data_IF_884540518655
#
_entry.id   IF_884540518655
#
_cell.length_a   1.000
_cell.length_b   1.000
_cell.length_c   1.000
_cell.angle_alpha   90.00
_cell.angle_beta   90.00
_cell.angle_gamma   90.00
#
_symmetry.space_group_name_H-M   'P 1'
#
loop_
_entity.id
_entity.type
_entity.pdbx_description
1 polymer ?
#
# COMPACT_ATOMS: atom_id res chain seq x y z
N UNK A 1 19.88 -26.33 -54.58
CA UNK A 1 19.50 -25.91 -55.97
C UNK A 1 18.60 -24.39 -56.20
N UNK A 2 19.24 -23.48 -56.44
CA UNK A 2 18.59 -22.25 -57.30
C UNK A 2 18.05 -21.43 -56.02
N UNK A 3 18.89 -20.30 -55.66
CA UNK A 3 19.71 -19.34 -55.80
C UNK A 3 18.94 -18.02 -56.14
N UNK A 4 20.20 -17.06 -55.84
CA UNK A 4 19.90 -15.33 -55.88
C UNK A 4 18.86 -14.98 -55.46
N UNK A 5 19.03 -14.07 -54.46
CA UNK A 5 20.09 -12.75 -54.72
C UNK A 5 19.56 -11.46 -54.81
N UNK A 6 19.95 -10.19 -53.56
CA UNK A 6 19.42 -8.97 -54.55
C UNK A 6 19.26 -8.07 -52.74
N UNK A 7 20.80 -7.53 -52.55
CA UNK A 7 21.82 -6.48 -52.76
C UNK A 7 20.83 -5.26 -52.52
N UNK A 8 21.67 -4.18 -52.29
CA UNK A 8 21.32 -3.03 -52.09
C UNK A 8 21.06 -2.36 -50.85
N UNK A 9 21.86 -1.99 -49.82
CA UNK A 9 22.29 -0.82 -49.65
C UNK A 9 21.51 0.10 -49.21
N UNK A 10 21.90 1.02 -47.97
CA UNK A 10 23.14 1.81 -47.56
C UNK A 10 22.92 1.82 -46.31
N UNK A 11 24.26 2.05 -45.64
CA UNK A 11 24.58 2.48 -44.65
C UNK A 11 24.64 3.95 -44.84
N UNK A 12 24.03 4.54 -44.18
CA UNK A 12 24.29 6.45 -43.97
C UNK A 12 23.93 6.61 -42.96
N UNK A 13 24.82 6.93 -41.92
CA UNK A 13 23.91 7.37 -40.37
C UNK A 13 24.16 9.13 -40.93
N UNK A 14 22.81 9.63 -40.75
CA UNK A 14 22.81 11.14 -40.21
C UNK A 14 21.54 11.36 -39.89
N UNK A 15 21.15 11.21 -38.90
CA UNK A 15 21.27 12.80 -37.95
C UNK A 15 20.27 13.83 -37.85
N UNK A 16 19.25 13.52 -36.99
CA UNK A 16 18.08 14.39 -36.31
C UNK A 16 17.33 15.67 -36.98
N UNK A 17 16.66 15.85 -37.14
CA UNK A 17 15.58 16.83 -36.77
C UNK A 17 14.11 16.51 -36.68
N UNK A 18 13.29 16.64 -35.84
CA UNK A 18 11.62 16.80 -36.61
C UNK A 18 10.71 15.94 -34.61
N UNK A 19 10.61 16.81 -34.13
CA UNK A 19 9.34 16.83 -32.81
C UNK A 19 8.09 16.97 -33.43
N UNK A 20 7.69 16.22 -32.54
CA UNK A 20 6.14 15.58 -32.66
C UNK A 20 5.76 14.98 -31.57
N UNK A 21 5.53 15.66 -30.34
CA UNK A 21 4.76 14.89 -28.96
C UNK A 21 3.42 14.28 -29.58
N UNK A 22 3.51 13.25 -28.99
CA UNK A 22 1.96 13.14 -28.84
C UNK A 22 2.06 12.57 -26.89
N UNK A 23 1.46 13.59 -26.04
CA UNK A 23 1.25 13.38 -24.89
C UNK A 23 1.12 12.31 -24.13
N UNK A 24 2.06 11.94 -23.23
CA UNK A 24 2.00 11.23 -22.05
C UNK A 24 2.71 12.70 -20.82
N UNK A 25 1.33 13.18 -20.16
CA UNK A 25 2.19 13.97 -18.80
C UNK A 25 3.27 12.85 -18.26
N UNK A 26 4.36 13.73 -18.03
CA UNK A 26 5.75 13.42 -17.34
C UNK A 26 4.97 13.69 -15.79
N UNK A 27 3.81 13.13 -15.07
CA UNK A 27 3.18 13.44 -14.33
C UNK A 27 4.47 11.94 -12.66
N UNK A 28 5.04 12.55 -12.57
CA UNK A 28 5.74 11.81 -11.28
C UNK A 28 4.66 11.44 -10.28
N UNK A 29 4.47 9.81 -10.40
CA UNK A 29 3.73 9.49 -9.34
C UNK A 29 4.24 9.77 -7.77
N UNK A 30 3.93 11.12 -7.24
CA UNK A 30 4.02 11.53 -6.08
C UNK A 30 2.71 11.93 -5.93
N UNK A 31 1.90 11.61 -4.86
CA UNK A 31 0.75 11.49 -4.67
C UNK A 31 -0.26 11.84 -5.64
N UNK A 32 -1.20 10.23 -5.45
CA UNK A 32 -2.40 10.04 -5.51
C UNK A 32 -2.65 9.39 -4.01
N UNK A 33 -2.15 10.00 -2.44
CA UNK A 33 -2.81 9.90 -1.56
C UNK A 33 -3.73 11.00 -1.35
N UNK A 34 -4.14 11.44 -1.93
CA UNK A 34 -5.37 12.74 -1.73
C UNK A 34 -6.19 12.73 -2.22
N UNK A 35 -7.53 11.60 -1.51
CA UNK A 35 -8.54 11.67 -1.56
C UNK A 35 -8.94 11.90 -0.32
N UNK A 36 -8.97 12.53 0.91
CA UNK A 36 -9.14 12.62 2.37
C UNK A 36 -10.53 12.20 2.70
N UNK A 37 -11.15 10.94 2.27
CA UNK A 37 -12.07 10.31 2.52
C UNK A 37 -11.56 9.26 3.63
N UNK A 38 -10.74 8.85 3.53
CA UNK A 38 -10.37 7.51 4.65
C UNK A 38 -9.53 8.40 5.71
N UNK A 39 -10.39 7.83 6.94
CA UNK A 39 -9.82 8.20 8.18
C UNK A 39 -8.51 7.64 8.34
N UNK A 40 -6.90 7.85 8.75
CA UNK A 40 -6.38 7.23 9.58
C UNK A 40 -6.54 7.00 11.23
N UNK A 41 -6.13 5.96 11.85
CA UNK A 41 -5.70 6.14 13.59
C UNK A 41 -5.03 5.09 13.84
N UNK A 42 -4.06 5.40 14.87
CA UNK A 42 -3.27 4.69 14.91
C UNK A 42 -3.28 4.42 16.61
N UNK A 43 -3.12 2.97 16.82
CA UNK A 43 -3.51 2.21 18.13
C UNK A 43 -1.77 1.54 18.54
N UNK A 44 -1.86 2.06 20.10
CA UNK A 44 -0.88 1.13 20.38
C UNK A 44 -1.29 0.02 21.40
N UNK A 45 -0.76 -0.99 20.86
CA UNK A 45 -1.18 -2.45 21.49
C UNK A 45 0.33 -2.67 22.36
N UNK A 46 0.09 -3.43 23.51
CA UNK A 46 1.24 -3.85 24.62
C UNK A 46 0.83 -5.56 24.44
N UNK A 47 2.24 -6.13 24.41
CA UNK A 47 1.81 -7.61 24.44
C UNK A 47 1.75 -8.40 23.40
N UNK A 48 1.87 -7.71 22.36
CA UNK A 48 2.12 -8.21 20.56
C UNK A 48 3.49 -8.93 20.95
N UNK A 49 3.70 -9.82 20.51
CA UNK A 49 5.23 -11.11 20.53
C UNK A 49 5.62 -12.09 19.73
N UNK A 50 4.59 -12.09 18.73
CA UNK A 50 4.67 -13.46 17.57
C UNK A 50 3.77 -12.85 16.29
N UNK A 51 4.26 -13.12 15.42
CA UNK A 51 3.70 -12.36 13.56
C UNK A 51 2.35 -13.11 14.04
N UNK A 52 2.01 -14.53 14.51
CA UNK A 52 0.41 -15.08 14.51
C UNK A 52 -0.56 -14.09 15.31
N UNK A 53 -0.27 -13.63 16.19
CA UNK A 53 -1.16 -12.73 17.07
C UNK A 53 -1.23 -11.73 16.37
N UNK A 54 -0.31 -11.03 15.53
CA UNK A 54 -0.77 -9.35 15.06
C UNK A 54 -1.82 -10.35 14.07
N UNK A 55 -1.54 -11.23 12.78
CA UNK A 55 -2.64 -11.73 12.24
C UNK A 55 -3.50 -11.51 13.26
N UNK A 56 -3.93 -12.46 14.30
CA UNK A 56 -5.29 -12.85 14.62
C UNK A 56 -5.79 -10.96 14.84
N UNK A 57 -5.18 -10.40 15.57
CA UNK A 57 -5.77 -8.88 15.66
C UNK A 57 -6.22 -7.93 14.30
N UNK A 58 -5.68 -8.58 13.42
CA UNK A 58 -5.64 -7.99 11.89
C UNK A 58 -6.96 -8.44 11.76
N UNK A 59 -7.46 -9.29 11.85
CA UNK A 59 -8.85 -10.07 11.33
C UNK A 59 -9.57 -9.44 11.92
N UNK A 60 -9.61 -8.90 13.62
CA UNK A 60 -10.52 -8.55 14.20
C UNK A 60 -10.65 -6.76 13.96
N UNK A 61 -9.30 -6.50 13.36
CA UNK A 61 -10.20 -4.97 13.15
C UNK A 61 -10.66 -4.61 11.37
N UNK A 62 -10.38 -5.93 10.88
CA UNK A 62 -10.58 -5.54 9.82
C UNK A 62 -12.14 -6.40 9.75
N UNK A 63 -12.51 -6.59 10.60
CA UNK A 63 -13.75 -7.10 10.61
C UNK A 63 -14.83 -5.83 11.06
N UNK A 64 -14.11 -5.00 11.71
CA UNK A 64 -14.82 -3.77 12.22
C UNK A 64 -15.18 -3.18 11.08
N UNK A 65 -16.50 -2.43 10.82
CA UNK A 65 -16.98 -1.34 9.69
C UNK A 65 -16.37 -0.27 9.51
N UNK A 66 -16.29 0.07 8.21
CA UNK A 66 -15.45 0.64 7.59
C UNK A 66 -14.10 1.13 7.94
N UNK A 67 -13.57 -0.22 8.09
CA UNK A 67 -11.73 -0.42 7.63
C UNK A 67 -12.00 -1.16 6.56
N UNK A 68 -10.58 -0.49 5.57
CA UNK A 68 -10.02 -0.99 4.45
C UNK A 68 -8.52 -1.60 4.59
N UNK A 69 -8.22 -0.64 5.68
CA UNK A 69 -6.81 -1.25 5.79
C UNK A 69 -5.97 -1.50 7.21
N UNK A 70 -5.29 -2.71 7.27
CA UNK A 70 -4.83 -2.71 8.42
C UNK A 70 -3.31 -2.82 7.96
N UNK A 71 -2.46 -2.04 9.10
CA UNK A 71 -1.17 -2.53 9.17
C UNK A 71 -0.43 -2.46 10.52
N UNK A 72 0.36 -3.24 10.93
CA UNK A 72 0.77 -3.78 12.23
C UNK A 72 2.07 -3.44 12.05
N UNK A 73 2.94 -2.37 13.01
CA UNK A 73 4.23 -2.12 13.43
C UNK A 73 4.41 -3.06 14.66
N UNK A 74 4.54 -4.33 14.66
CA UNK A 74 5.18 -5.21 15.65
C UNK A 74 6.47 -4.93 16.19
N UNK A 75 6.63 -4.98 17.85
CA UNK A 75 7.54 -4.28 18.32
C UNK A 75 7.44 -5.36 19.30
N UNK A 76 8.74 -6.53 19.31
CA UNK A 76 8.92 -7.80 20.54
C UNK A 76 9.09 -7.38 21.41
N UNK A 77 8.08 -7.38 22.65
CA UNK A 77 8.74 -6.81 23.35
C UNK A 77 8.98 -5.39 24.06
N UNK A 78 7.87 -4.72 23.57
CA UNK A 78 7.56 -3.93 23.58
C UNK A 78 6.05 -3.44 23.40
N UNK A 79 6.57 -1.66 22.97
CA UNK A 79 4.45 -0.88 22.34
C UNK A 79 4.72 -1.28 21.02
N UNK A 80 3.34 -2.15 20.01
CA UNK A 80 3.54 -2.52 19.29
C UNK A 80 2.38 -1.22 18.36
N UNK A 81 2.62 -0.80 16.92
CA UNK A 81 1.66 0.30 17.14
C UNK A 81 0.79 -0.27 15.80
N UNK A 82 -0.48 0.11 15.73
CA UNK A 82 -1.61 -0.46 14.64
C UNK A 82 -2.48 0.96 14.15
N UNK A 83 -1.95 0.73 12.56
CA UNK A 83 -2.63 1.97 11.69
C UNK A 83 -3.41 1.18 11.03
N UNK A 84 -4.64 2.04 11.18
CA UNK A 84 -6.02 1.54 10.98
C UNK A 84 -6.38 2.30 9.91
N UNK A 85 -6.58 2.12 8.19
CA UNK A 85 -7.36 3.10 7.48
C UNK A 85 -8.74 2.93 6.99
N UNK A 86 -9.17 3.46 7.46
CA UNK A 86 -10.71 3.49 7.41
C UNK A 86 -11.64 4.30 6.73
N UNK A 87 -12.90 4.14 6.39
CA UNK A 87 -13.84 5.37 5.40
C UNK A 87 -13.99 6.20 6.33
N UNK A 88 -14.60 6.20 8.00
CA UNK A 88 -15.39 7.17 8.91
C UNK A 88 -13.84 6.80 10.00
N UNK A 89 -14.36 7.37 11.31
CA UNK A 89 -13.94 7.56 12.06
C UNK A 89 -14.26 5.86 13.23
N UNK A 90 -13.42 4.98 13.37
CA UNK A 90 -13.80 4.48 14.21
C UNK A 90 -14.61 4.42 15.53
N UNK A 91 -15.59 3.83 15.69
CA UNK A 91 -15.74 3.88 17.54
C UNK A 91 -15.10 3.60 18.51
N UNK A 92 -14.59 4.15 19.27
CA UNK A 92 -13.32 3.68 20.44
C UNK A 92 -13.89 2.33 20.81
N UNK A 93 -15.00 2.38 21.55
CA UNK A 93 -15.55 1.47 21.67
C UNK A 93 -15.40 0.11 21.02
N UNK A 94 -16.09 -0.04 19.90
CA UNK A 94 -16.06 -0.83 19.05
C UNK A 94 -14.24 -1.56 18.75
N UNK A 95 -13.62 -0.54 19.11
CA UNK A 95 -11.82 -0.73 18.79
C UNK A 95 -11.11 -1.76 20.21
N UNK A 96 -12.00 -0.90 21.28
CA UNK A 96 -11.51 -1.46 22.38
C UNK A 96 -11.77 -3.08 22.25
N UNK A 97 -13.19 -3.28 22.20
CA UNK A 97 -13.78 -4.49 22.44
C UNK A 97 -13.11 -5.38 21.14
N UNK A 98 -12.70 -5.31 20.07
CA UNK A 98 -11.93 -6.06 19.17
C UNK A 98 -10.65 -6.20 19.80
N UNK A 99 -9.67 -5.53 20.52
CA UNK A 99 -8.53 -5.72 21.00
C UNK A 99 -8.69 -6.63 21.91
N UNK A 100 -9.96 -6.15 22.97
CA UNK A 100 -9.89 -7.00 24.28
C UNK A 100 -10.00 -8.59 23.95
N UNK A 101 -11.21 -8.66 23.12
CA UNK A 101 -11.39 -10.07 22.11
C UNK A 101 -10.41 -10.79 21.59
N UNK A 102 -9.66 -9.93 21.13
CA UNK A 102 -8.01 -10.55 20.41
C UNK A 102 -6.96 -10.90 21.47
N UNK A 103 -7.73 -10.58 22.80
CA UNK A 103 -7.06 -10.39 24.03
C UNK A 103 -5.69 -9.79 24.48
N UNK A 104 -5.87 -8.42 23.90
CA UNK A 104 -4.85 -7.60 24.50
C UNK A 104 -5.31 -6.37 24.95
N UNK A 105 -4.67 -5.28 25.37
CA UNK A 105 -4.79 -3.97 25.84
C UNK A 105 -4.23 -2.71 25.09
N UNK A 106 -5.32 -1.64 25.14
CA UNK A 106 -5.15 -0.65 24.52
C UNK A 106 -3.73 0.33 25.24
N UNK A 107 -2.47 0.53 24.95
CA UNK A 107 -1.64 1.51 25.90
C UNK A 107 -1.98 2.54 26.39
#
# INVERSE_FOLDING_TARGET
>A
MCGGGGHGAASETVFRDGTGSSGAPRARARVLAELPDAVVAEYDLTGLTCDNCVRHVTEEFVSLDGVQTVDVRLVVGGVSTVRVKADELLDPTAVAAAVDEAGYVLA
#
